data_IF_066077976349
#
_entry.id   IF_066077976349
#
_cell.length_a   1.000
_cell.length_b   1.000
_cell.length_c   1.000
_cell.angle_alpha   90.00
_cell.angle_beta   90.00
_cell.angle_gamma   90.00
#
_symmetry.space_group_name_H-M   'P 1'
#
loop_
_entity.id
_entity.type
_entity.pdbx_description
1 polymer ?
#
# COMPACT_ATOMS: atom_id res chain seq x y z
N UNK A 1 -24.91 -6.64 -4.65
CA UNK A 1 -24.00 -7.08 -4.56
C UNK A 1 -22.66 -6.17 -4.03
N UNK A 2 -21.96 -6.98 -3.14
CA UNK A 2 -21.01 -6.68 -2.04
C UNK A 2 -19.90 -5.83 -3.20
N UNK A 3 -20.04 -4.35 -3.22
CA UNK A 3 -18.99 -3.81 -4.32
C UNK A 3 -17.83 -3.45 -2.91
N UNK A 4 -16.51 -4.49 -3.40
CA UNK A 4 -15.43 -5.02 -2.26
C UNK A 4 -14.62 -3.82 -3.77
N UNK A 5 -14.85 -2.64 -4.61
CA UNK A 5 -13.81 -2.28 -5.27
C UNK A 5 -12.66 -0.94 -4.84
N UNK A 6 -12.48 -0.98 -3.72
CA UNK A 6 -11.50 0.23 -3.02
C UNK A 6 -10.28 -0.89 -2.82
N UNK A 7 -10.07 -2.10 -3.18
CA UNK A 7 -8.49 -2.59 -2.48
C UNK A 7 -7.62 -2.35 -3.55
N UNK A 8 -6.72 -1.45 -3.72
CA UNK A 8 -5.77 -1.29 -4.62
C UNK A 8 -5.42 -2.81 -5.05
N UNK A 9 -4.87 -3.15 -6.08
CA UNK A 9 -4.39 -4.10 -6.63
C UNK A 9 -2.80 -4.07 -6.14
N UNK A 10 -2.27 -5.09 -5.48
CA UNK A 10 -0.86 -5.34 -5.41
C UNK A 10 -0.04 -5.24 -6.28
N UNK A 11 -0.51 -5.20 -7.18
CA UNK A 11 0.44 -4.67 -9.03
C UNK A 11 1.39 -3.38 -8.41
N UNK A 12 0.33 -2.39 -8.04
CA UNK A 12 1.23 -0.92 -7.91
C UNK A 12 2.21 -1.03 -6.86
N UNK A 13 2.43 -1.86 -5.83
CA UNK A 13 3.40 -1.86 -4.98
C UNK A 13 4.62 -2.92 -5.35
N UNK A 14 3.84 -3.71 -6.21
CA UNK A 14 5.44 -4.26 -6.99
C UNK A 14 5.94 -3.59 -7.98
N UNK A 15 5.50 -2.63 -8.89
CA UNK A 15 5.87 -1.75 -9.41
C UNK A 15 6.48 -0.71 -9.01
N UNK A 16 6.34 0.09 -7.45
CA UNK A 16 7.24 1.16 -6.63
C UNK A 16 8.22 0.27 -6.48
N UNK A 17 7.95 -0.80 -5.83
CA UNK A 17 9.17 -1.91 -5.15
C UNK A 17 10.66 -1.67 -6.21
N UNK A 18 10.03 -2.45 -7.80
CA UNK A 18 10.61 -2.39 -8.62
C UNK A 18 11.63 -1.03 -8.96
N UNK A 19 10.51 -0.09 -8.88
CA UNK A 19 11.23 1.04 -9.32
C UNK A 19 11.62 1.77 -8.47
N UNK A 20 11.86 1.97 -7.39
CA UNK A 20 11.97 2.42 -6.01
C UNK A 20 13.11 1.23 -5.31
N UNK A 21 14.36 0.64 -5.59
CA UNK A 21 14.60 -0.41 -4.83
C UNK A 21 15.10 -0.42 -3.24
N UNK A 22 15.57 1.03 -3.22
CA UNK A 22 15.97 1.65 -1.38
C UNK A 22 15.76 3.10 -1.52
N UNK A 23 14.72 3.24 -0.38
CA UNK A 23 14.07 4.06 0.19
C UNK A 23 12.95 4.02 1.15
N UNK A 24 12.78 4.83 1.92
CA UNK A 24 11.71 4.97 3.40
C UNK A 24 10.12 5.18 2.28
N UNK A 25 9.27 4.34 2.02
CA UNK A 25 8.22 3.93 1.57
C UNK A 25 7.30 4.49 2.39
N UNK A 26 6.05 5.44 1.69
CA UNK A 26 5.33 5.66 2.95
C UNK A 26 3.79 5.07 2.14
N UNK A 27 2.80 4.63 2.89
CA UNK A 27 1.15 4.58 2.13
C UNK A 27 0.26 5.18 3.11
N UNK A 28 -0.20 6.51 2.28
CA UNK A 28 -1.08 7.06 3.38
C UNK A 28 -2.95 6.19 3.01
N UNK A 29 -3.28 6.33 3.70
CA UNK A 29 -4.99 5.75 4.36
C UNK A 29 -5.06 4.28 3.82
N UNK A 30 -3.94 3.53 3.82
CA UNK A 30 -4.02 2.43 3.74
C UNK A 30 -4.74 1.46 5.37
N UNK A 31 -5.21 0.41 5.46
CA UNK A 31 -6.17 -0.70 6.09
C UNK A 31 -5.33 -0.97 6.31
N UNK A 32 -4.34 -2.07 5.84
CA UNK A 32 -3.42 -2.92 6.16
C UNK A 32 -1.93 -2.59 6.44
N UNK A 33 -1.08 -2.89 7.06
CA UNK A 33 0.00 -2.51 7.60
C UNK A 33 0.76 -3.40 6.56
N UNK A 34 1.79 -3.17 5.83
CA UNK A 34 3.05 -3.77 4.67
C UNK A 34 4.38 -3.66 5.67
N UNK A 35 4.67 -5.21 5.55
CA UNK A 35 6.01 -4.87 6.42
C UNK A 35 6.87 -4.19 5.12
N UNK A 36 7.65 -3.58 5.51
CA UNK A 36 8.78 -2.63 4.63
C UNK A 36 8.15 -1.44 4.25
N UNK A 37 6.52 -1.05 4.82
CA UNK A 37 6.13 0.50 4.07
C UNK A 37 5.89 0.84 5.82
N UNK A 38 6.02 2.10 5.50
CA UNK A 38 5.23 3.52 6.64
C UNK A 38 3.67 3.47 5.94
N UNK A 39 2.96 2.70 7.16
CA UNK A 39 1.53 3.07 7.10
C UNK A 39 1.28 4.16 7.79
N UNK A 40 0.03 5.00 7.33
CA UNK A 40 -0.38 5.84 8.14
C UNK A 40 -2.02 6.29 7.28
N UNK A 41 -2.88 5.79 7.78
CA UNK A 41 -4.50 6.19 7.78
C UNK A 41 -5.20 5.90 9.20
N UNK A 42 -6.11 6.87 8.98
CA UNK A 42 -6.80 7.11 10.10
C UNK A 42 -8.18 5.72 10.80
N UNK A 43 -7.59 4.19 9.96
CA UNK A 43 -8.82 3.02 10.17
C UNK A 43 -7.18 1.92 10.64
N UNK A 44 -5.94 2.68 10.97
CA UNK A 44 -4.94 1.58 11.04
C UNK A 44 -4.79 1.42 13.03
#
# INVERSE_FOLDING_TARGET
RTDKNSEKPAEFRQLIDKMYTHGKRIELFSRNRVDGWEVWGNEC
#
